data_IF_319488721343
#
_entry.id   IF_319488721343
#
_cell.length_a   1.000
_cell.length_b   1.000
_cell.length_c   1.000
_cell.angle_alpha   90.00
_cell.angle_beta   90.00
_cell.angle_gamma   90.00
#
_symmetry.space_group_name_H-M   'P 1'
#
loop_
_entity.id
_entity.type
_entity.pdbx_description
1 polymer ?
#
# COMPACT_ATOMS: atom_id res chain seq x y z
N UNK A 1 6.26 -23.99 -9.53
CA UNK A 1 5.07 -24.05 -8.46
C UNK A 1 3.92 -24.24 -9.38
N UNK A 2 2.74 -24.73 -8.46
CA UNK A 2 1.62 -24.85 -8.80
C UNK A 2 1.17 -23.82 -9.50
N UNK A 3 0.27 -23.64 -10.48
CA UNK A 3 -0.90 -22.57 -10.59
C UNK A 3 -2.14 -22.18 -9.41
N UNK A 4 -1.84 -20.99 -9.32
CA UNK A 4 -3.29 -20.58 -8.19
C UNK A 4 -4.86 -21.09 -8.86
N UNK A 5 -5.19 -22.15 -8.09
CA UNK A 5 -6.84 -22.53 -8.64
C UNK A 5 -7.78 -21.69 -8.19
N UNK A 6 -8.03 -21.06 -9.75
CA UNK A 6 -9.26 -19.84 -10.08
C UNK A 6 -10.44 -20.37 -9.34
N UNK A 7 -10.52 -21.33 -8.90
CA UNK A 7 -11.99 -21.67 -8.08
C UNK A 7 -11.44 -21.84 -6.97
N UNK A 8 -10.58 -21.70 -6.05
CA UNK A 8 -10.59 -22.14 -4.70
C UNK A 8 -10.53 -20.52 -4.20
N UNK A 9 -11.34 -20.85 -2.50
CA UNK A 9 -11.75 -19.81 -2.26
C UNK A 9 -10.03 -18.64 -1.83
N UNK A 10 -10.70 -17.67 -2.35
CA UNK A 10 -9.08 -16.74 -2.16
C UNK A 10 -9.82 -15.65 -0.83
N UNK A 11 -9.13 -15.13 -0.10
CA UNK A 11 -9.79 -14.14 1.08
C UNK A 11 -8.84 -13.12 0.56
N UNK A 12 -9.36 -11.97 0.65
CA UNK A 12 -8.76 -10.25 0.68
C UNK A 12 -8.98 -9.98 1.45
N UNK A 13 -7.62 -9.77 2.73
CA UNK A 13 -8.08 -9.03 4.10
C UNK A 13 -7.84 -7.81 3.70
N UNK A 14 -9.09 -7.08 3.59
CA UNK A 14 -8.37 -5.23 3.31
C UNK A 14 -9.10 -4.75 2.44
N UNK A 15 -10.11 -5.58 1.66
CA UNK A 15 -10.63 -5.27 0.27
C UNK A 15 -11.12 -3.78 0.31
N UNK A 16 -11.55 -2.79 0.70
CA UNK A 16 -12.19 -1.64 0.45
C UNK A 16 -10.83 -0.82 0.85
N UNK A 17 -9.46 -1.44 1.04
CA UNK A 17 -8.72 -0.38 0.95
C UNK A 17 -8.15 0.00 -0.16
N UNK A 18 -7.51 0.98 -0.59
CA UNK A 18 -6.70 1.04 -2.22
C UNK A 18 -6.05 -0.26 -2.61
N UNK A 19 -5.20 -1.01 -2.02
CA UNK A 19 -4.50 -1.74 -2.60
C UNK A 19 -5.74 -3.24 -2.78
N UNK A 20 -6.23 -3.29 -1.34
CA UNK A 20 -7.24 -4.69 -1.70
C UNK A 20 -8.68 -4.26 -2.28
N UNK A 21 -8.54 -3.57 -2.82
CA UNK A 21 -9.83 -2.83 -3.87
C UNK A 21 -9.37 -3.17 -4.99
N UNK A 22 -8.04 -3.05 -5.49
CA UNK A 22 -7.25 -3.18 -6.88
C UNK A 22 -7.05 -4.72 -6.48
N UNK A 23 -6.96 -5.15 -5.85
CA UNK A 23 -6.47 -6.84 -6.08
C UNK A 23 -8.28 -7.42 -5.96
N UNK A 24 -9.37 -7.28 -5.65
CA UNK A 24 -10.06 -7.42 -5.92
C UNK A 24 -10.68 -6.94 -7.42
N UNK A 25 -10.74 -6.50 -7.94
CA UNK A 25 -10.61 -6.14 -9.54
C UNK A 25 -9.87 -6.80 -10.61
N UNK A 26 -8.79 -7.43 -10.08
CA UNK A 26 -7.55 -7.92 -10.37
C UNK A 26 -8.03 -9.60 -10.59
N UNK A 27 -7.94 -9.70 -9.42
CA UNK A 27 -9.05 -11.22 -9.58
C UNK A 27 -9.80 -11.98 -10.18
N UNK A 28 -11.27 -10.99 -10.12
CA UNK A 28 -11.86 -10.28 -11.05
C UNK A 28 -12.11 -10.85 -12.48
N UNK A 29 -11.11 -10.26 -12.69
CA UNK A 29 -10.86 -9.93 -13.92
C UNK A 29 -9.78 -11.31 -14.95
N UNK A 30 -9.15 -11.87 -13.78
CA UNK A 30 -8.73 -13.09 -13.86
C UNK A 30 -9.34 -14.12 -14.06
N UNK A 31 -10.30 -14.13 -13.88
CA UNK A 31 -11.18 -15.21 -13.84
C UNK A 31 -11.65 -15.99 -12.28
N UNK A 32 -11.13 -15.47 -11.41
CA UNK A 32 -10.84 -16.09 -9.97
C UNK A 32 -12.18 -16.16 -9.80
N UNK A 33 -13.03 -17.18 -9.38
CA UNK A 33 -15.16 -17.23 -9.36
C UNK A 33 -15.11 -17.22 -7.18
N UNK A 34 -14.26 -17.14 -6.53
CA UNK A 34 -14.60 -17.59 -5.45
C UNK A 34 -14.22 -16.65 -4.67
N UNK A 35 -14.31 -15.32 -4.77
CA UNK A 35 -13.25 -14.53 -3.88
C UNK A 35 -14.03 -13.62 -2.62
N UNK A 36 -13.57 -13.83 -1.54
CA UNK A 36 -14.04 -13.87 0.14
C UNK A 36 -13.92 -12.67 0.57
N UNK A 37 -14.47 -11.98 0.82
CA UNK A 37 -14.59 -10.31 1.65
C UNK A 37 -15.04 -10.35 2.54
N UNK A 38 -14.74 -9.72 3.80
CA UNK A 38 -15.45 -9.46 4.87
C UNK A 38 -15.43 -7.96 5.48
N UNK A 39 -16.14 -6.92 5.95
CA UNK A 39 -16.46 -5.83 6.32
C UNK A 39 -15.69 -5.83 7.63
N UNK A 40 -15.49 -4.29 8.31
CA UNK A 40 -14.82 -4.75 9.67
C UNK A 40 -16.13 -4.74 10.56
N UNK A 41 -17.66 -4.22 10.24
CA UNK A 41 -18.90 -4.67 10.79
C UNK A 41 -19.48 -6.15 10.44
N UNK A 42 -18.51 -7.15 10.01
CA UNK A 42 -19.09 -8.49 9.46
C UNK A 42 -17.95 -9.08 10.74
N UNK A 43 -16.62 -8.41 10.62
CA UNK A 43 -15.46 -9.34 10.60
C UNK A 43 -14.08 -7.93 11.64
N UNK A 44 -14.24 -8.17 12.59
CA UNK A 44 -12.70 -7.33 13.09
C UNK A 44 -11.81 -7.58 13.38
N UNK A 45 -10.96 -7.67 12.14
CA UNK A 45 -9.73 -8.32 12.37
C UNK A 45 -9.10 -8.47 13.38
N UNK A 46 -9.23 -7.78 14.67
CA UNK A 46 -8.64 -7.29 15.93
C UNK A 46 -8.72 -8.19 16.99
N UNK A 47 -10.20 -9.09 16.86
CA UNK A 47 -10.45 -10.08 16.96
C UNK A 47 -10.06 -11.44 17.10
N UNK A 48 -9.45 -12.36 18.12
CA UNK A 48 -9.07 -13.39 17.23
C UNK A 48 -10.25 -14.54 17.71
N UNK A 49 -10.99 -13.91 18.29
CA UNK A 49 -12.35 -15.24 18.16
C UNK A 49 -13.04 -15.33 17.01
N UNK A 50 -12.88 -13.83 16.54
CA UNK A 50 -13.96 -13.52 15.67
C UNK A 50 -12.97 -13.94 13.97
N UNK A 51 -11.65 -14.07 14.18
CA UNK A 51 -10.88 -14.30 12.91
C UNK A 51 -10.99 -15.89 13.20
N UNK A 52 -10.70 -16.43 13.93
CA UNK A 52 -10.87 -17.73 13.99
C UNK A 52 -11.94 -18.46 13.67
N UNK A 53 -13.19 -17.92 14.23
CA UNK A 53 -14.41 -18.40 13.82
C UNK A 53 -14.61 -18.20 12.23
N UNK A 54 -14.27 -17.30 11.76
CA UNK A 54 -14.46 -16.73 10.42
C UNK A 54 -13.63 -17.69 9.33
N UNK A 55 -12.30 -18.02 10.12
CA UNK A 55 -11.51 -18.76 8.80
C UNK A 55 -11.65 -20.28 9.03
N UNK A 56 -12.29 -20.71 10.01
CA UNK A 56 -13.46 -22.20 10.45
C UNK A 56 -13.90 -22.41 9.65
N UNK A 57 -15.24 -21.26 9.55
CA UNK A 57 -16.42 -21.04 8.88
C UNK A 57 -16.34 -21.15 6.87
N UNK A 58 -14.97 -20.64 6.80
CA UNK A 58 -15.27 -19.75 5.04
C UNK A 58 -13.79 -20.57 4.76
N UNK A 59 -12.78 -21.19 5.34
CA UNK A 59 -11.69 -21.60 4.83
C UNK A 59 -11.30 -21.71 3.25
N UNK A 60 -10.48 -20.20 3.34
CA UNK A 60 -9.49 -19.90 2.46
C UNK A 60 -8.43 -20.39 2.25
N UNK A 61 -8.23 -21.00 0.94
CA UNK A 61 -7.19 -21.49 0.48
C UNK A 61 -5.97 -20.57 0.28
N UNK A 62 -6.27 -19.73 -0.07
CA UNK A 62 -5.35 -18.20 -0.52
C UNK A 62 -5.60 -16.51 0.15
N UNK A 63 -4.60 -16.44 0.65
CA UNK A 63 -4.81 -14.90 1.42
C UNK A 63 -4.09 -14.06 0.98
N UNK A 64 -4.78 -13.33 0.46
CA UNK A 64 -3.65 -11.41 0.69
C UNK A 64 -4.17 -10.67 1.80
N UNK A 65 -3.12 -10.91 2.87
CA UNK A 65 -3.16 -9.65 3.92
C UNK A 65 -2.96 -8.30 3.71
N UNK A 66 -3.71 -7.43 3.19
CA UNK A 66 -3.47 -5.95 3.07
C UNK A 66 -4.07 -5.16 4.00
N UNK A 67 -4.95 -5.24 4.95
CA UNK A 67 -5.64 -4.65 5.69
C UNK A 67 -4.44 -4.31 6.92
N UNK A 68 -4.65 -2.86 7.27
CA UNK A 68 -4.02 -2.31 8.57
C UNK A 68 -4.71 -1.06 8.32
N UNK A 69 -4.26 -0.34 10.19
CA UNK A 69 -4.39 1.30 10.18
C UNK A 69 -3.26 1.55 9.17
N UNK A 70 -3.71 2.43 8.64
CA UNK A 70 -2.39 3.06 7.56
C UNK A 70 -3.03 4.89 7.25
N UNK A 71 -1.54 6.07 7.19
CA UNK A 71 -1.95 7.06 7.30
C UNK A 71 -0.71 7.78 7.22
N UNK A 72 -0.76 8.91 7.09
CA UNK A 72 0.35 9.87 6.87
C UNK A 72 1.13 10.28 7.80
N UNK A 73 2.21 11.39 7.55
CA UNK A 73 2.95 11.39 8.81
C UNK A 73 2.62 11.24 10.43
N UNK A 74 1.65 12.64 9.71
CA UNK A 74 0.68 13.58 11.13
C UNK A 74 -0.15 12.94 11.97
N UNK A 75 -0.62 11.59 11.31
CA UNK A 75 -1.25 10.42 11.68
C UNK A 75 -0.64 9.54 12.62
N UNK A 76 0.38 9.30 11.99
CA UNK A 76 1.32 8.55 12.30
C UNK A 76 2.25 8.69 14.15
N UNK A 77 2.19 9.84 13.73
CA UNK A 77 3.02 10.96 14.73
C UNK A 77 2.02 11.58 16.16
N UNK A 78 0.46 11.26 15.86
CA UNK A 78 -0.07 11.61 16.67
C UNK A 78 -0.95 10.83 17.37
N UNK A 79 -1.03 9.82 16.59
CA UNK A 79 -1.95 8.19 17.20
C UNK A 79 -0.72 6.60 17.11
N UNK A 80 0.38 7.03 17.60
CA UNK A 80 1.52 6.02 17.84
C UNK A 80 0.55 4.49 18.03
N UNK A 81 0.16 4.85 19.19
CA UNK A 81 -0.48 3.38 19.96
C UNK A 81 -1.59 2.49 19.07
N UNK A 82 -2.18 3.47 18.60
CA UNK A 82 -3.34 2.75 17.07
C UNK A 82 -2.64 2.24 16.71
N UNK A 83 -1.62 2.75 15.79
CA UNK A 83 -0.89 1.73 14.57
C UNK A 83 -0.02 0.80 14.74
N UNK A 84 0.64 0.26 16.38
CA UNK A 84 1.31 -0.41 16.95
C UNK A 84 0.39 -1.61 16.88
N UNK A 85 -0.99 -1.33 17.44
CA UNK A 85 -1.83 -1.90 18.34
C UNK A 85 -2.46 -2.83 17.50
N UNK A 86 -2.89 -1.70 16.45
CA UNK A 86 -4.37 -2.01 15.77
C UNK A 86 -3.42 -3.43 14.46
N UNK A 87 -2.19 -2.89 14.08
CA UNK A 87 -1.35 -3.48 12.93
C UNK A 87 -1.02 -5.05 13.56
N UNK A 88 -0.36 -5.30 14.93
CA UNK A 88 0.09 -6.08 14.94
C UNK A 88 -1.21 -7.21 15.70
N UNK A 89 -2.51 -6.96 16.13
CA UNK A 89 -3.43 -7.78 16.10
C UNK A 89 -3.88 -8.19 14.97
N UNK A 90 -3.98 -7.26 14.03
CA UNK A 90 -4.68 -7.74 12.61
C UNK A 90 -3.39 -8.96 11.98
N UNK A 91 -2.08 -8.79 12.06
CA UNK A 91 -1.27 -9.35 11.57
C UNK A 91 -1.36 -10.84 12.43
N UNK A 92 -0.92 -10.56 13.97
CA UNK A 92 -0.91 -12.00 14.92
C UNK A 92 -2.43 -12.85 14.56
N UNK A 93 -3.45 -12.20 14.28
CA UNK A 93 -5.13 -13.10 14.79
C UNK A 93 -4.92 -13.56 12.86
N UNK A 94 -4.96 -12.82 11.64
CA UNK A 94 -4.83 -13.44 10.51
C UNK A 94 -4.13 -14.66 9.99
N UNK A 95 -2.82 -14.58 10.24
CA UNK A 95 -1.24 -15.16 10.07
C UNK A 95 -1.50 -16.55 11.18
N UNK A 96 -2.40 -16.17 12.36
CA UNK A 96 -2.72 -17.42 13.23
C UNK A 96 -3.43 -18.28 12.53
N UNK A 97 -4.34 -17.82 12.17
CA UNK A 97 -5.92 -18.52 11.82
C UNK A 97 -5.68 -19.15 10.39
N UNK A 98 -4.87 -18.34 9.69
CA UNK A 98 -4.01 -19.10 8.42
C UNK A 98 -3.58 -20.76 8.53
N UNK A 99 -2.58 -20.22 9.55
CA UNK A 99 -1.93 -21.73 9.78
C UNK A 99 -2.77 -22.31 10.17
N UNK A 100 -3.61 -22.00 11.55
CA UNK A 100 -4.24 -23.56 12.12
C UNK A 100 -5.66 -23.79 11.29
N UNK A 101 -6.03 -23.22 10.14
CA UNK A 101 -6.65 -23.67 9.23
C UNK A 101 -6.69 -24.26 7.47
N UNK A 102 -5.19 -23.83 7.49
CA UNK A 102 -4.47 -24.90 6.86
C UNK A 102 -4.49 -23.97 5.35
N UNK A 103 -4.44 -22.86 5.22
CA UNK A 103 -4.26 -22.28 4.12
C UNK A 103 -3.08 -22.72 3.47
N UNK A 104 -3.05 -23.07 2.39
CA UNK A 104 -1.86 -23.20 1.20
C UNK A 104 -1.00 -21.83 1.07
N UNK A 105 -1.30 -20.98 1.25
CA UNK A 105 -0.26 -19.56 0.63
C UNK A 105 -1.21 -18.24 0.81
N UNK A 106 -0.21 -17.43 1.41
CA UNK A 106 -0.44 -16.75 2.57
C UNK A 106 0.83 -15.21 1.78
N UNK A 107 0.18 -14.28 1.23
CA UNK A 107 0.48 -12.73 1.01
C UNK A 107 0.72 -12.01 2.22
N UNK A 108 1.47 -11.32 2.59
CA UNK A 108 1.13 -10.42 3.76
C UNK A 108 1.96 -9.36 3.09
N UNK A 109 1.38 -8.16 3.04
CA UNK A 109 1.69 -6.25 2.94
C UNK A 109 2.08 -5.76 3.67
N UNK A 110 3.46 -5.64 3.66
CA UNK A 110 4.34 -4.84 4.68
C UNK A 110 4.42 -3.59 4.10
N UNK A 111 4.94 -2.96 4.10
CA UNK A 111 5.60 -1.11 3.54
C UNK A 111 7.05 -1.20 3.84
N UNK A 112 7.56 -0.11 2.81
CA UNK A 112 8.93 0.39 2.87
C UNK A 112 9.09 1.46 3.97
N UNK A 113 8.54 1.32 4.39
CA UNK A 113 8.79 2.40 6.60
C UNK A 113 9.58 1.39 6.99
N UNK A 114 9.41 -0.12 6.79
CA UNK A 114 10.71 -1.58 7.80
C UNK A 114 11.82 -0.61 7.76
N UNK A 115 12.73 -0.27 6.67
CA UNK A 115 13.89 0.34 6.48
C UNK A 115 14.36 1.54 7.44
N UNK A 116 15.74 1.56 7.76
CA UNK A 116 16.53 2.06 8.21
C UNK A 116 16.15 3.81 8.01
N UNK A 117 15.83 4.47 8.64
CA UNK A 117 16.18 5.94 7.76
C UNK A 117 17.40 6.39 6.93
N UNK A 118 18.32 5.79 7.42
CA UNK A 118 19.66 5.74 6.46
C UNK A 118 19.97 5.14 5.54
N UNK A 119 19.37 3.49 5.51
CA UNK A 119 19.58 2.77 4.38
C UNK A 119 20.60 3.27 3.23
N UNK A 120 21.12 2.46 2.65
CA UNK A 120 21.86 2.98 1.69
C UNK A 120 20.48 2.78 0.37
N UNK A 121 21.09 3.49 -0.70
CA UNK A 121 19.71 3.47 -1.51
C UNK A 121 20.85 3.09 -3.50
N UNK A 122 19.84 2.09 -3.75
CA UNK A 122 18.50 2.26 -3.89
C UNK A 122 18.63 0.87 -2.24
N UNK A 123 17.31 1.05 -1.77
CA UNK A 123 17.11 0.13 -0.65
C UNK A 123 17.03 -1.50 -0.94
N UNK A 124 18.04 -2.14 -0.89
CA UNK A 124 17.87 -3.66 -0.64
C UNK A 124 17.22 -4.37 0.44
N UNK A 125 16.72 -5.66 0.32
CA UNK A 125 15.59 -6.24 1.14
C UNK A 125 16.55 -6.32 2.54
N UNK A 126 17.74 -6.47 2.46
CA UNK A 126 18.83 -6.85 3.35
C UNK A 126 18.95 -5.56 4.37
N UNK A 127 18.60 -4.59 3.66
CA UNK A 127 19.11 -3.54 4.91
C UNK A 127 17.81 -3.82 5.92
N UNK A 128 16.90 -4.61 6.15
CA UNK A 128 15.87 -4.70 7.18
C UNK A 128 16.52 -5.11 8.49
N UNK A 129 16.18 -3.94 9.55
CA UNK A 129 17.00 -4.44 11.03
C UNK A 129 18.32 -3.90 10.96
N UNK A 130 18.79 -3.51 9.54
CA UNK A 130 19.95 -3.11 9.99
C UNK A 130 20.52 -1.48 10.79
N UNK A 131 19.49 -0.78 11.08
CA UNK A 131 20.00 0.31 11.39
C UNK A 131 18.20 1.42 12.62
N UNK A 132 18.53 2.13 12.60
CA UNK A 132 17.28 2.89 13.55
C UNK A 132 15.99 3.43 12.51
N UNK A 133 15.27 3.34 12.96
CA UNK A 133 13.89 3.58 11.77
C UNK A 133 13.92 4.84 11.93
N UNK A 134 13.18 5.72 11.06
CA UNK A 134 12.38 6.71 11.14
C UNK A 134 11.28 7.28 12.00
N UNK A 135 12.03 8.58 12.92
CA UNK A 135 10.89 8.28 14.12
C UNK A 135 9.21 8.40 14.11
N UNK A 136 9.13 9.38 12.78
CA UNK A 136 7.71 9.61 12.50
C UNK A 136 7.00 8.38 11.95
N UNK A 137 7.09 7.48 12.02
CA UNK A 137 6.50 6.46 11.99
C UNK A 137 7.21 4.87 12.44
N UNK A 138 7.84 4.68 13.04
CA UNK A 138 8.50 3.91 14.01
C UNK A 138 7.55 2.97 14.58
N UNK A 139 6.91 3.19 14.93
CA UNK A 139 5.57 2.41 15.96
C UNK A 139 4.96 1.30 14.25
N UNK A 140 4.09 2.11 13.55
CA UNK A 140 3.91 1.65 12.52
C UNK A 140 5.09 0.44 11.67
N UNK A 141 5.90 0.68 11.79
CA UNK A 141 7.19 0.17 10.81
C UNK A 141 7.50 -1.25 11.59
N UNK A 142 7.73 -0.94 13.20
CA UNK A 142 7.87 -1.92 14.16
C UNK A 142 6.73 -3.16 14.01
N UNK A 143 5.46 -2.62 13.81
CA UNK A 143 4.53 -3.79 13.26
C UNK A 143 4.37 -4.17 12.20
N UNK A 144 4.38 -3.44 10.82
CA UNK A 144 5.19 -3.97 9.97
C UNK A 144 6.35 -5.01 9.62
N UNK A 145 7.26 -4.59 10.69
CA UNK A 145 8.36 -5.40 10.75
C UNK A 145 8.06 -6.83 11.62
N UNK A 146 7.16 -6.87 12.41
CA UNK A 146 6.56 -7.85 13.23
C UNK A 146 5.64 -9.24 12.77
N UNK A 147 5.08 -8.62 11.53
CA UNK A 147 3.87 -9.12 10.73
C UNK A 147 5.08 -10.18 9.63
N UNK A 148 6.48 -9.24 9.14
CA UNK A 148 7.04 -10.25 8.50
C UNK A 148 8.11 -11.44 9.10
N UNK A 149 8.23 -11.25 10.16
CA UNK A 149 9.29 -12.24 10.82
C UNK A 149 8.05 -13.35 11.34
N UNK A 150 6.81 -12.49 11.76
CA UNK A 150 5.77 -13.94 11.81
C UNK A 150 5.56 -14.98 10.70
N UNK A 151 5.62 -14.51 9.79
CA UNK A 151 5.48 -14.88 8.10
C UNK A 151 6.49 -16.23 7.82
N UNK A 152 7.62 -15.53 8.62
CA UNK A 152 9.21 -16.20 8.84
C UNK A 152 8.95 -17.33 9.75
N UNK A 153 9.04 -16.77 10.98
CA UNK A 153 8.40 -17.96 11.95
C UNK A 153 7.95 -19.23 11.08
N UNK A 154 6.15 -18.41 11.13
CA UNK A 154 5.34 -20.08 10.76
C UNK A 154 5.52 -20.79 9.01
N UNK A 155 7.06 -20.23 8.08
CA UNK A 155 7.22 -21.02 7.48
C UNK A 155 8.38 -21.31 7.72
N UNK A 156 9.36 -21.43 8.66
CA UNK A 156 10.46 -21.89 9.49
C UNK A 156 9.47 -23.03 10.17
N UNK A 157 8.77 -22.96 11.02
CA UNK A 157 8.86 -24.20 11.70
C UNK A 157 7.30 -24.91 11.88
N UNK A 158 6.46 -24.50 11.04
CA UNK A 158 5.69 -25.40 10.21
C UNK A 158 5.47 -25.72 8.58
N UNK A 159 6.18 -24.83 8.10
CA UNK A 159 6.21 -25.41 6.29
C UNK A 159 5.21 -24.37 6.09
N UNK A 160 4.94 -23.71 6.39
CA UNK A 160 3.45 -22.38 5.92
C UNK A 160 3.86 -22.05 4.79
N UNK A 161 3.67 -22.16 3.59
CA UNK A 161 4.20 -20.91 2.30
C UNK A 161 3.33 -19.49 2.63
N UNK A 162 4.14 -18.68 3.59
CA UNK A 162 3.74 -17.53 3.88
C UNK A 162 4.64 -16.86 3.43
N UNK A 163 4.53 -15.55 2.85
CA UNK A 163 5.34 -14.52 1.64
C UNK A 163 5.07 -13.28 2.12
N UNK A 164 5.99 -12.14 1.99
CA UNK A 164 6.13 -10.89 2.28
C UNK A 164 6.47 -10.00 1.06
N UNK A 165 5.20 -8.92 0.77
CA UNK A 165 5.63 -7.87 -0.18
C UNK A 165 5.83 -6.47 0.09
N UNK A 166 6.94 -5.83 -0.22
CA UNK A 166 7.33 -4.78 0.50
C UNK A 166 7.52 -3.42 -0.48
N UNK A 167 5.89 -2.94 -0.57
CA UNK A 167 5.75 -1.96 -1.71
C UNK A 167 6.54 -0.80 -1.43
N UNK A 168 6.81 -0.02 -2.30
CA UNK A 168 7.15 1.52 -2.41
C UNK A 168 6.07 2.46 -2.04
N UNK A 169 5.51 3.73 -2.83
CA UNK A 169 4.82 4.65 -2.15
C UNK A 169 3.45 4.32 -3.17
N UNK A 170 2.40 4.15 -3.04
CA UNK A 170 1.24 3.50 -3.44
C UNK A 170 0.30 4.94 -4.26
N UNK A 171 -0.26 4.54 -5.38
CA UNK A 171 -1.08 5.70 -5.25
C UNK A 171 -2.26 4.99 -6.26
N UNK A 172 -3.28 5.56 -7.09
CA UNK A 172 -4.35 5.15 -7.85
C UNK A 172 -5.72 4.95 -7.44
N UNK A 173 -6.79 4.55 -8.21
CA UNK A 173 -8.45 4.67 -7.93
C UNK A 173 -8.46 3.73 -6.72
N UNK A 174 -9.16 4.65 -5.54
CA UNK A 174 -9.49 3.78 -4.57
C UNK A 174 -8.74 5.22 -3.53
N UNK A 175 -7.94 5.56 -3.28
CA UNK A 175 -6.84 6.21 -2.40
C UNK A 175 -7.47 6.94 -1.82
N UNK A 176 -7.00 7.84 -0.80
CA UNK A 176 -7.51 8.73 0.53
C UNK A 176 -7.06 10.33 0.33
N UNK A 177 -7.81 11.12 -0.15
CA UNK A 177 -8.08 12.40 -0.56
C UNK A 177 -8.14 13.37 0.31
N UNK A 178 -8.24 13.19 1.69
CA UNK A 178 -8.43 13.88 2.88
C UNK A 178 -7.02 14.63 3.12
N UNK A 179 -6.92 16.40 3.32
CA UNK A 179 -5.84 16.50 3.04
C UNK A 179 -4.94 16.52 4.19
N UNK A 180 -5.42 15.89 5.41
CA UNK A 180 -4.89 16.05 6.92
C UNK A 180 -4.17 14.45 6.94
N UNK A 181 -4.67 13.40 5.88
CA UNK A 181 -4.23 12.30 6.41
C UNK A 181 -3.78 11.41 5.17
N UNK A 182 -3.75 11.99 3.89
CA UNK A 182 -3.88 11.64 2.78
C UNK A 182 -1.76 12.04 2.39
N UNK A 183 -1.64 10.50 1.41
CA UNK A 183 -0.23 10.36 1.10
C UNK A 183 -0.17 12.11 -0.46
N UNK A 184 0.88 12.25 -0.76
CA UNK A 184 0.98 12.94 -1.34
C UNK A 184 0.87 13.41 -2.58
N UNK A 185 0.70 12.20 -3.61
CA UNK A 185 0.09 12.17 -4.37
C UNK A 185 -1.67 12.47 -4.63
N UNK A 186 -2.20 11.90 -3.88
CA UNK A 186 -3.91 12.66 -3.53
C UNK A 186 -3.87 13.73 -2.59
N UNK A 187 -3.31 13.97 -2.06
CA UNK A 187 -3.18 15.56 -1.23
C UNK A 187 -2.76 16.58 -2.47
N UNK A 188 -1.82 15.83 -3.40
CA UNK A 188 -1.76 17.24 -4.30
C UNK A 188 -2.50 17.61 -5.72
N UNK A 189 -2.98 16.27 -6.23
CA UNK A 189 -4.16 15.75 -6.83
C UNK A 189 -5.38 16.84 -6.09
N UNK A 190 -5.80 16.77 -5.41
CA UNK A 190 -6.74 17.33 -4.62
C UNK A 190 -6.32 18.79 -4.56
N UNK A 191 -5.82 19.65 -3.85
CA UNK A 191 -4.74 20.82 -4.26
C UNK A 191 -5.01 21.24 -5.52
N UNK A 192 -4.35 20.55 -6.47
CA UNK A 192 -4.85 21.12 -7.85
C UNK A 192 -6.38 21.07 -8.78
N UNK A 193 -6.99 19.95 -7.79
CA UNK A 193 -8.48 19.94 -8.66
C UNK A 193 -9.32 21.29 -8.03
N UNK A 194 -9.25 21.81 -6.45
CA UNK A 194 -9.91 22.89 -5.66
C UNK A 194 -9.19 23.61 -6.22
N UNK A 195 -7.92 23.96 -6.46
CA UNK A 195 -7.74 25.12 -7.22
C UNK A 195 -8.32 25.59 -8.69
N UNK A 196 -8.49 24.86 -9.84
CA UNK A 196 -9.18 24.81 -10.58
C UNK A 196 -10.58 25.11 -10.63
N UNK A 197 -11.28 24.58 -9.56
CA UNK A 197 -12.65 24.71 -9.05
C UNK A 197 -13.09 25.80 -8.54
N UNK A 198 -12.35 26.40 -7.83
CA UNK A 198 -12.13 28.13 -7.86
C UNK A 198 -11.66 28.69 -8.19
N UNK A 199 -11.31 28.67 -9.76
CA UNK A 199 -10.46 29.75 -10.61
C UNK A 199 -9.22 30.61 -9.73
N UNK A 200 -8.63 29.66 -9.10
CA UNK A 200 -7.23 29.90 -8.19
C UNK A 200 -6.01 29.46 -9.41
N UNK A 201 -5.24 30.68 -9.30
CA UNK A 201 -3.91 30.78 -10.35
C UNK A 201 -2.65 29.98 -9.10
N UNK A 202 -2.98 29.78 -8.16
CA UNK A 202 -1.87 29.21 -7.41
C UNK A 202 -2.18 28.44 -6.38
N UNK A 203 -0.73 27.06 -6.36
CA UNK A 203 -1.35 25.99 -5.13
C UNK A 203 -0.22 26.09 -4.70
N UNK A 204 -0.14 25.98 -3.33
CA UNK A 204 0.84 26.19 -2.19
C UNK A 204 1.43 24.75 -2.12
N UNK A 205 2.42 24.05 -2.07
CA UNK A 205 2.95 22.76 -2.13
C UNK A 205 4.10 23.21 -0.86
N UNK A 206 4.28 21.86 0.37
CA UNK A 206 5.06 21.77 1.41
C UNK A 206 6.24 21.67 0.71
N UNK A 207 7.51 22.49 1.14
CA UNK A 207 8.76 21.43 1.52
C UNK A 207 9.60 22.47 0.35
N UNK A 208 10.85 22.26 -0.01
CA UNK A 208 11.65 22.53 -1.43
C UNK A 208 11.14 21.82 -2.14
N UNK A 209 10.55 20.80 -2.16
CA UNK A 209 10.27 19.82 -3.58
C UNK A 209 11.75 18.82 -3.82
N UNK A 210 13.08 18.78 -3.48
CA UNK A 210 13.86 17.90 -3.43
C UNK A 210 13.63 16.70 -3.22
N UNK A 211 13.23 16.55 -1.90
CA UNK A 211 13.01 15.03 -1.60
C UNK A 211 12.79 14.15 -2.80
N UNK A 212 13.56 13.11 -2.55
CA UNK A 212 13.00 11.53 -4.31
C UNK A 212 12.29 10.83 -3.67
N UNK A 213 11.23 10.38 -4.02
CA UNK A 213 10.30 9.28 -4.07
C UNK A 213 9.81 8.87 -5.05
N UNK A 214 9.97 7.23 -4.99
CA UNK A 214 9.49 6.05 -5.73
C UNK A 214 7.92 6.21 -6.06
N UNK A 215 7.39 5.96 -6.99
CA UNK A 215 6.06 5.86 -6.90
C UNK A 215 5.74 4.48 -7.57
N UNK A 216 4.38 3.73 -7.20
CA UNK A 216 4.09 3.02 -7.97
C UNK A 216 2.15 2.77 -8.11
N UNK A 217 1.70 2.13 -8.98
CA UNK A 217 0.36 2.37 -9.10
C UNK A 217 -0.24 1.37 -9.24
N UNK A 218 -1.71 1.27 -8.14
CA UNK A 218 -1.84 0.04 -7.30
C UNK A 218 -2.48 -1.03 -8.04
N UNK A 219 -2.47 -0.84 -9.27
CA UNK A 219 -3.07 -2.25 -9.98
C UNK A 219 -1.91 -2.59 -10.47
N UNK A 220 -0.61 -2.14 -11.04
CA UNK A 220 0.52 -2.76 -10.74
C UNK A 220 1.59 -3.55 -9.31
N UNK A 221 0.70 -3.23 -8.61
CA UNK A 221 0.85 -3.68 -7.18
C UNK A 221 0.44 -5.00 -7.20
N UNK A 222 -1.29 -4.48 -7.72
CA UNK A 222 -2.39 -6.04 -7.61
C UNK A 222 -1.78 -7.31 -8.37
N UNK A 223 -0.98 -6.84 -9.16
CA UNK A 223 -0.48 -7.78 -10.59
C UNK A 223 0.74 -8.24 -10.02
N UNK A 224 1.64 -7.66 -9.30
CA UNK A 224 2.63 -8.35 -8.70
C UNK A 224 2.65 -8.82 -7.11
N UNK A 225 1.31 -8.68 -6.81
CA UNK A 225 0.92 -9.61 -5.52
C UNK A 225 0.06 -10.82 -6.04
N UNK A 226 -0.34 -10.91 -7.02
CA UNK A 226 -0.87 -11.84 -7.91
C UNK A 226 0.58 -12.66 -8.45
N UNK A 227 1.09 -12.05 -9.23
CA UNK A 227 2.81 -12.63 -9.59
C UNK A 227 3.55 -13.76 -8.46
N UNK A 228 3.43 -12.70 -7.38
CA UNK A 228 4.47 -13.43 -6.17
C UNK A 228 3.30 -14.32 -5.49
N UNK A 229 2.04 -14.33 -5.82
CA UNK A 229 1.49 -15.44 -4.96
C UNK A 229 1.37 -16.74 -5.92
N UNK A 230 1.27 -16.88 -7.30
CA UNK A 230 1.27 -18.01 -8.63
C UNK A 230 2.97 -18.26 -8.61
N UNK A 231 4.03 -17.60 -8.21
CA UNK A 231 5.66 -17.28 -8.37
C UNK A 231 6.66 -17.48 -7.68
N UNK A 232 6.38 -16.90 -6.78
CA UNK A 232 7.38 -16.84 -5.59
C UNK A 232 7.17 -17.67 -4.33
N UNK A 233 8.22 -18.05 -3.84
CA UNK A 233 8.00 -19.03 -2.73
C UNK A 233 8.89 -19.24 -1.63
N UNK A 234 9.54 -17.89 -1.03
CA UNK A 234 10.99 -18.10 -0.27
C UNK A 234 10.80 -17.32 1.34
N UNK A 235 11.82 -17.38 2.53
CA UNK A 235 11.69 -16.81 3.34
C UNK A 235 11.80 -15.50 3.78
N UNK A 236 12.99 -14.81 2.72
CA UNK A 236 12.87 -13.25 2.43
C UNK A 236 11.70 -12.93 2.07
N UNK A 237 11.55 -11.46 2.36
CA UNK A 237 10.20 -10.37 1.74
C UNK A 237 11.06 -9.93 0.02
N UNK A 238 10.28 -9.62 -0.36
CA UNK A 238 10.65 -9.36 -1.61
C UNK A 238 10.13 -7.85 -1.75
N UNK A 239 10.87 -6.37 -2.41
CA UNK A 239 10.82 -5.49 -2.79
C UNK A 239 9.70 -5.06 -3.71
N UNK A 240 8.62 -4.50 -4.08
CA UNK A 240 7.72 -3.99 -4.90
C UNK A 240 7.75 -2.95 -5.66
N UNK A 241 8.42 -2.10 -6.70
CA UNK A 241 8.61 -0.88 -7.12
C UNK A 241 8.74 -0.34 -8.73
N UNK A 242 9.00 0.39 -8.52
CA UNK A 242 9.12 0.98 -10.09
C UNK A 242 11.02 0.47 -10.77
N UNK A 243 11.81 0.96 -9.25
CA UNK A 243 13.30 1.09 -9.05
C UNK A 243 13.44 2.76 -9.97
N UNK A 244 12.90 3.47 -9.85
CA UNK A 244 13.00 4.54 -10.53
C UNK A 244 12.29 5.80 -9.72
N UNK A 245 12.91 6.84 -8.99
CA UNK A 245 12.52 7.46 -8.22
C UNK A 245 12.48 9.28 -8.84
N UNK A 246 11.78 10.00 -8.63
CA UNK A 246 11.61 11.60 -8.92
C UNK A 246 11.56 12.52 -7.66
N UNK A 247 11.92 13.70 -7.63
CA UNK A 247 11.97 15.06 -7.04
C UNK A 247 10.79 14.75 -7.19
N UNK A 248 9.88 15.37 -5.30
CA UNK A 248 8.61 16.41 -5.58
C UNK A 248 8.14 17.61 -6.67
N UNK A 249 9.13 17.57 -6.45
CA UNK A 249 9.03 18.86 -7.68
C UNK A 249 8.65 18.41 -9.36
N UNK A 250 9.63 17.54 -9.69
CA UNK A 250 8.70 17.00 -10.74
C UNK A 250 7.77 16.29 -11.27
N UNK A 251 7.28 15.24 -9.94
CA UNK A 251 6.12 15.42 -9.17
C UNK A 251 4.75 16.25 -9.00
N UNK A 252 4.91 17.15 -8.80
CA UNK A 252 4.07 18.34 -7.88
C UNK A 252 3.92 19.39 -9.78
N UNK A 253 4.59 19.18 -10.46
CA UNK A 253 4.98 19.75 -11.97
C UNK A 253 4.15 18.80 -13.20
N UNK A 254 3.97 17.05 -12.93
CA UNK A 254 3.59 15.89 -13.61
C UNK A 254 2.05 16.37 -13.06
N UNK A 255 1.26 15.91 -11.99
CA UNK A 255 0.14 16.41 -11.77
C UNK A 255 -0.22 17.66 -11.94
N UNK A 256 0.57 19.01 -11.86
CA UNK A 256 -0.16 20.21 -11.89
C UNK A 256 -0.75 19.70 -13.84
N UNK A 257 -0.15 19.32 -14.76
CA UNK A 257 -0.06 19.37 -16.46
C UNK A 257 -1.42 18.55 -16.38
N UNK A 258 -1.52 17.13 -15.58
CA UNK A 258 -2.65 16.31 -15.56
C UNK A 258 -3.75 17.00 -14.82
N UNK A 259 -3.89 18.08 -14.20
CA UNK A 259 -5.08 18.22 -13.07
C UNK A 259 -5.38 19.86 -13.57
N UNK A 260 -4.28 20.31 -13.81
CA UNK A 260 -4.51 22.31 -13.69
C UNK A 260 -3.04 22.89 -14.44
N UNK A 261 -2.89 22.73 -15.71
CA UNK A 261 -2.06 23.21 -16.67
C UNK A 261 -1.78 24.28 -16.00
N UNK A 262 -2.50 25.49 -16.11
CA UNK A 262 -2.36 26.79 -16.01
C UNK A 262 -2.08 27.33 -14.57
N UNK A 263 -2.20 26.50 -13.42
CA UNK A 263 -1.86 26.83 -12.24
C UNK A 263 -0.37 27.01 -11.77
N UNK A 264 0.04 27.95 -11.00
CA UNK A 264 1.48 28.25 -10.52
C UNK A 264 1.91 27.73 -9.23
N UNK A 265 3.27 27.05 -9.25
CA UNK A 265 3.30 26.23 -7.75
C UNK A 265 4.11 27.23 -7.08
N UNK A 266 3.29 27.30 -5.55
CA UNK A 266 4.33 28.39 -4.78
C UNK A 266 5.03 26.87 -3.87
N UNK A 267 6.18 27.21 -3.21
CA UNK A 267 7.06 26.17 -2.32
C UNK A 267 6.67 26.98 -1.02
N UNK A 268 5.89 26.42 -0.23
CA UNK A 268 6.18 26.54 1.54
C UNK A 268 7.07 26.02 2.16
N UNK A 269 8.73 26.35 2.08
CA UNK A 269 9.74 25.93 2.68
C UNK A 269 9.46 26.21 4.19
N UNK A 270 8.74 26.80 4.57
CA UNK A 270 8.82 26.45 5.87
C UNK A 270 8.13 24.95 6.87
N UNK A 271 7.90 24.16 6.07
CA UNK A 271 7.58 22.94 6.10
C UNK A 271 8.72 22.12 5.88
N UNK A 272 8.48 20.71 6.87
CA UNK A 272 10.03 20.26 6.10
C UNK A 272 9.55 19.00 5.07
N UNK A 273 11.05 18.84 4.41
CA UNK A 273 10.44 18.06 3.26
C UNK A 273 11.15 16.08 3.63
N UNK A 274 11.20 16.03 4.61
CA UNK A 274 10.77 14.84 5.34
C UNK A 274 12.15 14.01 4.55
N UNK A 275 12.42 12.74 4.47
CA UNK A 275 13.94 11.91 4.65
C UNK A 275 14.41 12.25 3.07
N UNK A 276 15.28 12.74 2.65
CA UNK A 276 16.10 13.05 1.61
C UNK A 276 15.63 12.24 0.40
N UNK A 277 15.80 11.07 0.10
CA UNK A 277 15.60 10.05 -0.76
C UNK A 277 15.49 8.31 -0.33
N UNK A 278 13.84 7.95 -0.56
CA UNK A 278 13.54 6.66 -0.50
C UNK A 278 13.08 6.30 -2.42
N UNK A 279 14.49 4.83 -2.60
CA UNK A 279 14.10 4.22 -3.77
C UNK A 279 14.54 2.75 -3.25
N UNK A 280 13.98 2.03 -3.59
CA UNK A 280 13.82 0.44 -3.76
C UNK A 280 14.84 -0.28 -4.43
N UNK A 281 15.63 -1.52 -4.20
CA UNK A 281 16.30 -2.11 -5.25
C UNK A 281 15.27 -3.24 -5.67
N UNK A 282 14.52 -3.37 -6.51
CA UNK A 282 13.59 -4.15 -7.17
C UNK A 282 13.88 -5.68 -8.04
N UNK A 283 15.59 -5.56 -7.96
CA UNK A 283 15.99 -6.62 -8.86
C UNK A 283 15.68 -7.98 -8.48
N UNK A 284 15.40 -8.52 -7.12
CA UNK A 284 14.24 -9.39 -7.12
C UNK A 284 13.56 -10.15 -7.79
N UNK A 285 12.33 -8.67 -7.88
CA UNK A 285 10.83 -8.81 -8.01
C UNK A 285 11.41 -9.00 -9.99
N UNK A 286 12.03 -8.24 -10.24
CA UNK A 286 12.94 -8.61 -11.53
C UNK A 286 13.07 -10.04 -12.66
N UNK A 287 14.09 -10.27 -11.68
CA UNK A 287 14.65 -11.80 -11.56
C UNK A 287 13.17 -12.86 -11.51
N UNK A 288 12.29 -12.37 -11.18
CA UNK A 288 10.83 -13.26 -10.51
C UNK A 288 10.00 -12.85 -11.84
N UNK A 289 10.55 -12.53 -12.39
CA UNK A 289 10.02 -12.29 -14.35
C UNK A 289 8.79 -11.39 -14.27
N UNK A 290 8.70 -10.24 -13.40
CA UNK A 290 7.47 -9.08 -13.44
C UNK A 290 8.51 -7.75 -13.49
N UNK A 291 7.51 -6.85 -14.06
CA UNK A 291 8.04 -5.38 -14.40
C UNK A 291 6.43 -4.46 -14.38
N UNK A 292 6.66 -3.51 -13.50
CA UNK A 292 5.47 -2.46 -14.01
C UNK A 292 4.98 -2.07 -15.00
N UNK A 293 3.80 -1.90 -15.68
CA UNK A 293 3.52 -1.48 -16.76
C UNK A 293 2.65 -0.42 -17.12
N UNK A 294 2.50 0.50 -15.84
CA UNK A 294 1.76 1.87 -16.19
C UNK A 294 2.64 2.73 -15.60
N UNK A 295 2.95 3.81 -16.46
CA UNK A 295 3.74 5.05 -16.67
C UNK A 295 2.71 6.24 -15.57
N UNK A 296 3.60 6.98 -14.70
CA UNK A 296 3.55 7.66 -13.93
C UNK A 296 2.44 8.36 -14.66
N UNK A 297 2.45 9.28 -15.60
CA UNK A 297 1.80 9.71 -16.31
C UNK A 297 0.29 9.41 -16.23
N UNK A 298 0.18 7.72 -16.77
CA UNK A 298 -1.02 7.78 -17.13
C UNK A 298 -1.46 7.18 -16.05
N UNK A 299 -1.11 6.57 -14.83
CA UNK A 299 -1.35 6.39 -13.62
C UNK A 299 -2.13 7.74 -13.04
N UNK A 300 -1.49 8.49 -13.13
CA UNK A 300 -1.61 10.12 -12.62
C UNK A 300 -2.80 10.67 -13.51
N UNK A 301 -3.33 10.38 -14.55
CA UNK A 301 -4.58 10.41 -15.57
C UNK A 301 -5.75 9.52 -15.37
N UNK A 302 -5.20 8.54 -14.97
CA UNK A 302 -5.94 7.12 -14.28
C UNK A 302 -6.83 7.43 -13.27
N UNK A 303 -6.06 7.77 -11.91
CA UNK A 303 -6.47 8.53 -10.38
C UNK A 303 -7.37 9.52 -11.11
N UNK A 304 -7.00 10.71 -11.63
CA UNK A 304 -7.96 12.19 -11.80
C UNK A 304 -8.75 11.75 -12.43
N UNK A 305 -8.71 11.04 -13.30
CA UNK A 305 -10.62 10.69 -13.92
C UNK A 305 -11.41 9.75 -12.96
N UNK A 306 -10.78 8.42 -12.11
CA UNK A 306 -11.54 8.13 -11.39
C UNK A 306 -12.15 9.02 -10.03
N UNK A 307 -11.05 10.33 -9.88
CA UNK A 307 -11.77 11.37 -8.56
C UNK A 307 -12.76 11.79 -9.07
N UNK A 308 -12.82 12.06 -10.56
CA UNK A 308 -14.02 12.82 -11.04
C UNK A 308 -15.54 12.06 -11.09
N UNK A 309 -14.89 10.76 -11.53
CA UNK A 309 -16.12 9.87 -11.75
C UNK A 309 -16.67 9.72 -10.32
N UNK A 310 -16.16 9.37 -8.88
CA UNK A 310 -16.61 9.08 -7.81
C UNK A 310 -17.01 10.72 -7.48
N UNK A 311 -16.32 11.49 -7.85
CA UNK A 311 -17.25 12.95 -6.88
C UNK A 311 -18.33 13.27 -7.45
N UNK A 312 -18.40 13.07 -8.90
CA UNK A 312 -19.96 13.26 -10.06
C UNK A 312 -21.02 12.16 -8.93
N UNK A 313 -20.63 10.74 -9.14
CA UNK A 313 -21.37 10.15 -8.21
C UNK A 313 -22.31 10.32 -6.76
N UNK A 314 -21.21 10.91 -6.25
CA UNK A 314 -21.38 11.50 -4.95
C UNK A 314 -20.95 10.01 -4.43
N UNK A 315 -19.77 9.55 -4.59
CA UNK A 315 -19.34 8.48 -3.70
C UNK A 315 -18.61 9.02 -2.34
N UNK A 316 -18.71 8.23 -1.63
CA UNK A 316 -18.21 9.24 -0.15
C UNK A 316 -16.61 8.96 -0.69
N UNK A 317 -16.04 9.66 -0.90
CA UNK A 317 -14.63 9.60 -0.77
C UNK A 317 -14.19 9.82 0.52
N UNK A 318 -12.90 8.96 1.02
CA UNK A 318 -11.77 9.05 1.81
C UNK A 318 -11.50 10.47 2.04
N UNK A 319 -12.12 11.30 3.11
CA UNK A 319 -11.44 12.67 2.64
C UNK A 319 -11.85 13.65 2.39
N UNK A 320 -13.08 13.65 1.48
CA UNK A 320 -14.12 14.24 0.93
C UNK A 320 -15.46 14.46 1.54
N UNK A 321 -15.51 15.60 2.36
CA UNK A 321 -16.90 15.69 2.44
C UNK A 321 -17.85 15.67 1.39
N UNK A 322 -18.69 15.51 1.44
CA UNK A 322 -20.28 16.21 0.20
C UNK A 322 -20.43 17.80 0.32
N UNK A 323 -19.73 18.00 -0.56
CA UNK A 323 -20.05 20.05 -1.28
C UNK A 323 -21.40 19.73 -1.07
#
# INVERSE_FOLDING_TARGET
MAAIDRHAPVYVAGHRGLVGSSIVRLLQAEGFTNILTADRSVLDLRDQGEVSHWFTANRPRYVFLVAGTVGGILANSTRPAEFIYDNMMIHGTVVHSAYETGVDKLLYLGSSCIYPRHAAQPITEDELLAGPLEPTNEWYAIAKIAGIKLCQAYRRQYGCDFISAMPTNLYGPGDNFDLDSSHVIPALMRKFHDARSRDDNTVEVWGTGSAFREFLHVDDLASACLHLMENYSADEHINVGTGVDLSIRELAETIREVVNPTANIEWDTSKPDGTPRKLLDVSRLRDSGWEPRITLTDGLADTYQWFLEAHAEGVTLRGVDAL
#
